data_IF_904250570077
#
_entry.id   IF_904250570077
#
_cell.length_a   1.000
_cell.length_b   1.000
_cell.length_c   1.000
_cell.angle_alpha   90.00
_cell.angle_beta   90.00
_cell.angle_gamma   90.00
#
_symmetry.space_group_name_H-M   'P 1'
#
loop_
_entity.id
_entity.type
_entity.pdbx_description
1 polymer ?
#
# COMPACT_ATOMS: atom_id res chain seq x y z
N UNK A 1 -1.51 -10.20 4.47
CA UNK A 1 -0.40 -10.79 4.14
C UNK A 1 0.85 -10.89 4.97
N UNK A 2 2.03 -11.47 4.40
CA UNK A 2 3.23 -12.59 5.11
C UNK A 2 2.58 -13.40 5.90
N UNK A 3 1.28 -13.60 6.52
CA UNK A 3 0.55 -14.46 7.39
C UNK A 3 -0.77 -14.80 6.64
N UNK A 4 -1.40 -14.55 5.93
CA UNK A 4 -2.38 -14.20 5.45
C UNK A 4 -4.19 -14.31 5.84
N UNK A 5 -3.85 -13.12 6.95
CA UNK A 5 -4.48 -12.62 7.70
C UNK A 5 -4.73 -11.43 7.15
N UNK A 6 -5.30 -10.89 5.92
CA UNK A 6 -6.28 -9.74 5.69
C UNK A 6 -7.33 -8.86 6.20
N UNK A 7 -7.65 -8.02 6.48
CA UNK A 7 -8.50 -7.35 6.83
C UNK A 7 -9.59 -7.58 6.01
N UNK A 8 -10.90 -8.14 6.48
CA UNK A 8 -12.17 -8.16 5.33
C UNK A 8 -13.03 -7.24 5.92
N UNK A 9 -14.04 -7.15 5.55
CA UNK A 9 -15.26 -5.89 5.61
C UNK A 9 -15.80 -5.89 7.22
N UNK A 10 -15.54 -7.25 7.72
CA UNK A 10 -16.42 -7.43 8.91
C UNK A 10 -15.02 -7.56 10.05
N UNK A 11 -14.05 -8.13 9.48
CA UNK A 11 -12.62 -8.70 10.52
C UNK A 11 -11.55 -7.96 10.83
N UNK A 12 -11.05 -7.15 11.37
CA UNK A 12 -9.63 -6.71 11.39
C UNK A 12 -9.24 -7.53 12.29
N UNK A 13 -8.28 -8.41 12.34
CA UNK A 13 -7.75 -9.20 13.58
C UNK A 13 -6.59 -8.46 13.70
N UNK A 14 -5.67 -7.24 13.27
CA UNK A 14 -4.64 -7.01 13.86
C UNK A 14 -4.82 -5.36 13.54
N UNK A 15 -5.88 -5.01 13.23
CA UNK A 15 -5.85 -3.46 13.51
C UNK A 15 -5.51 -2.47 12.12
N UNK A 16 -4.98 -3.52 11.10
CA UNK A 16 -4.75 -3.32 9.87
C UNK A 16 -5.07 -1.91 9.14
N UNK A 17 -6.58 -1.48 9.51
CA UNK A 17 -6.88 -0.55 8.67
C UNK A 17 -6.48 0.56 9.35
N UNK A 18 -6.74 0.59 10.68
CA UNK A 18 -6.55 1.69 11.85
C UNK A 18 -4.91 1.84 11.67
N UNK A 19 -3.89 1.23 11.65
CA UNK A 19 -2.52 1.25 11.53
C UNK A 19 -2.25 1.72 10.15
N UNK A 20 -2.73 1.10 8.70
CA UNK A 20 -2.78 2.18 7.48
C UNK A 20 -3.02 3.49 7.58
N UNK A 21 -4.32 3.67 8.26
CA UNK A 21 -4.73 5.26 8.49
C UNK A 21 -3.54 5.93 8.91
N UNK A 22 -2.99 5.08 10.29
CA UNK A 22 -1.84 5.93 11.02
C UNK A 22 -0.98 6.18 10.34
N UNK A 23 0.15 5.30 9.48
CA UNK A 23 0.76 5.74 8.36
C UNK A 23 0.70 7.03 7.70
N UNK A 24 -0.28 6.74 6.84
CA UNK A 24 -0.86 8.07 6.12
C UNK A 24 -1.08 8.98 6.66
N UNK A 25 -1.05 9.12 7.54
CA UNK A 25 -1.34 10.88 8.57
C UNK A 25 -0.14 10.85 9.02
N UNK A 26 0.96 10.63 9.09
CA UNK A 26 2.08 10.54 9.87
C UNK A 26 2.90 10.53 8.43
N UNK A 27 2.57 10.18 7.42
CA UNK A 27 3.44 10.61 5.82
C UNK A 27 3.44 12.06 5.27
N UNK A 28 1.71 12.18 5.39
CA UNK A 28 1.31 13.56 5.31
C UNK A 28 1.64 14.60 6.01
N UNK A 29 1.51 14.14 7.06
CA UNK A 29 1.80 15.36 8.20
C UNK A 29 3.35 15.58 8.81
N UNK A 30 3.98 14.75 8.10
CA UNK A 30 5.90 15.28 8.19
C UNK A 30 5.76 15.71 6.60
N UNK A 31 5.57 15.46 5.32
CA UNK A 31 5.40 15.74 4.15
C UNK A 31 6.40 14.81 3.69
N UNK A 32 6.85 13.24 4.34
CA UNK A 32 7.84 12.07 3.94
C UNK A 32 7.27 11.85 2.10
N UNK A 33 8.20 12.26 1.55
CA UNK A 33 8.25 11.73 -0.32
C UNK A 33 9.06 10.39 0.06
N UNK A 34 7.87 9.27 -0.12
CA UNK A 34 7.67 8.06 -0.03
C UNK A 34 7.49 7.73 -1.13
N UNK A 35 8.10 6.62 -2.05
CA UNK A 35 7.76 5.62 -3.14
C UNK A 35 7.50 4.37 -2.77
N UNK A 36 6.10 4.18 -2.83
CA UNK A 36 5.57 2.86 -1.60
C UNK A 36 5.59 1.75 -2.27
N UNK A 37 5.99 1.76 -3.73
CA UNK A 37 6.46 0.38 -4.30
C UNK A 37 7.71 -0.26 -4.29
N UNK A 38 8.52 1.27 -3.77
CA UNK A 38 10.00 1.21 -3.47
C UNK A 38 10.07 0.25 -2.45
N UNK A 39 9.87 1.32 -1.41
CA UNK A 39 9.50 0.35 0.08
C UNK A 39 8.91 -0.93 -0.10
N UNK A 40 7.61 -1.31 -0.36
CA UNK A 40 7.18 -2.69 -0.29
C UNK A 40 7.86 -3.73 -0.90
N UNK A 41 8.61 -3.34 -2.68
CA UNK A 41 9.67 -4.69 -3.00
C UNK A 41 10.59 -4.86 -2.27
N UNK A 42 11.36 -3.93 -1.21
CA UNK A 42 12.27 -4.37 -0.69
C UNK A 42 12.23 -4.92 0.60
N UNK A 43 10.95 -4.04 1.18
CA UNK A 43 10.64 -5.04 2.65
C UNK A 43 10.26 -6.46 2.26
N UNK A 44 9.77 -6.83 0.64
CA UNK A 44 8.84 -8.02 0.67
C UNK A 44 10.51 -8.92 0.57
N UNK A 45 11.65 -8.43 -0.31
CA UNK A 45 12.45 -8.73 -0.61
C UNK A 45 13.35 -9.36 0.37
N UNK A 46 13.56 -8.66 1.27
CA UNK A 46 14.17 -8.90 2.59
C UNK A 46 13.64 -10.02 4.11
N UNK A 47 12.13 -10.16 3.39
CA UNK A 47 11.20 -11.29 4.27
C UNK A 47 11.37 -12.13 3.49
N UNK A 48 11.66 -12.21 2.68
CA UNK A 48 11.53 -13.90 1.86
C UNK A 48 13.10 -14.29 2.10
N UNK A 49 14.02 -13.45 1.86
CA UNK A 49 15.38 -13.59 2.25
C UNK A 49 15.36 -14.25 4.05
N UNK A 50 14.68 -13.94 4.56
CA UNK A 50 14.44 -14.51 6.01
C UNK A 50 14.04 -15.45 6.56
N UNK A 51 12.79 -15.75 5.58
CA UNK A 51 12.08 -17.23 5.74
C UNK A 51 13.07 -18.15 5.13
N UNK A 52 14.23 -18.34 4.24
CA UNK A 52 14.61 -19.31 3.65
C UNK A 52 14.24 -19.85 2.48
N UNK A 53 13.24 -19.06 1.87
CA UNK A 53 11.90 -19.45 0.88
C UNK A 53 12.60 -19.57 -0.52
N UNK A 54 13.83 -20.45 -0.44
CA UNK A 54 14.50 -20.98 -1.84
C UNK A 54 13.77 -20.30 -3.24
N UNK A 55 14.15 -19.10 -4.12
CA UNK A 55 13.42 -19.51 -5.26
C UNK A 55 13.57 -20.66 -6.13
N UNK A 56 12.63 -21.84 -5.75
CA UNK A 56 12.80 -23.23 -6.15
C UNK A 56 11.78 -23.34 -7.12
N UNK A 57 10.44 -22.41 -7.52
CA UNK A 57 9.58 -21.95 -8.64
C UNK A 57 9.93 -21.77 -9.70
N UNK A 58 11.30 -21.56 -10.13
CA UNK A 58 11.62 -21.01 -11.43
C UNK A 58 11.54 -19.63 -11.32
N UNK A 59 11.84 -19.24 -12.60
CA UNK A 59 12.17 -17.29 -12.67
C UNK A 59 10.80 -16.77 -12.75
N UNK A 60 9.57 -17.65 -12.83
CA UNK A 60 8.10 -16.78 -13.49
C UNK A 60 7.48 -17.12 -12.52
N UNK A 61 6.93 -17.83 -11.36
CA UNK A 61 6.45 -18.27 -10.65
C UNK A 61 6.06 -17.33 -9.34
N UNK A 62 7.90 -17.40 -8.57
CA UNK A 62 7.83 -16.47 -7.88
C UNK A 62 7.58 -14.73 -7.75
N UNK A 63 7.65 -14.17 -9.18
CA UNK A 63 7.30 -12.81 -9.15
C UNK A 63 6.09 -12.56 -9.81
N UNK A 64 5.02 -13.61 -9.67
CA UNK A 64 4.07 -13.16 -10.19
C UNK A 64 3.44 -12.93 -8.68
N UNK A 65 3.18 -13.87 -7.80
CA UNK A 65 2.60 -14.18 -6.52
C UNK A 65 3.33 -13.17 -5.88
N UNK A 66 4.42 -12.72 -5.64
CA UNK A 66 5.08 -11.54 -4.58
C UNK A 66 4.45 -9.99 -5.23
N UNK A 67 4.23 -9.63 -6.63
CA UNK A 67 3.87 -8.80 -7.43
C UNK A 67 2.80 -8.55 -6.93
N UNK A 68 1.81 -9.75 -7.36
CA UNK A 68 0.27 -9.55 -6.64
C UNK A 68 0.04 -9.02 -5.59
N UNK A 69 0.91 -9.69 -4.26
CA UNK A 69 0.82 -9.53 -2.92
C UNK A 69 0.78 -7.94 -2.64
N UNK A 70 2.13 -7.66 -3.44
CA UNK A 70 2.67 -5.88 -3.07
C UNK A 70 1.63 -4.77 -3.89
N UNK A 71 1.16 -5.44 -4.77
CA UNK A 71 -0.50 -4.51 -5.66
C UNK A 71 -1.46 -4.69 -5.01
N UNK A 72 -1.58 -5.57 -4.15
CA UNK A 72 -3.21 -5.96 -3.56
C UNK A 72 -2.76 -5.04 -1.71
N UNK A 73 -1.70 -5.17 -1.41
CA UNK A 73 -0.86 -3.95 -0.17
C UNK A 73 -1.07 -2.71 -0.75
N UNK A 74 -1.07 -2.39 -2.42
CA UNK A 74 -1.07 -0.98 -2.02
C UNK A 74 -2.07 -0.65 -2.87
N UNK A 75 -3.33 -0.84 -3.09
CA UNK A 75 -4.28 -0.55 -3.34
C UNK A 75 -4.96 -0.49 -2.18
N UNK A 76 -4.82 -1.56 -0.61
CA UNK A 76 -5.38 -1.04 0.21
C UNK A 76 -4.66 0.06 0.93
N UNK A 77 -3.59 0.55 0.76
CA UNK A 77 -3.12 1.77 1.36
C UNK A 77 -3.98 2.86 0.41
N UNK A 78 -3.64 2.69 -0.95
CA UNK A 78 -4.82 3.69 -2.21
C UNK A 78 -6.03 4.15 -1.46
N UNK A 79 -6.64 3.00 -0.89
CA UNK A 79 -8.44 2.85 -0.58
C UNK A 79 -7.81 3.87 0.63
N UNK A 80 -6.97 3.45 1.62
CA UNK A 80 -7.18 4.39 2.89
C UNK A 80 -6.85 5.44 2.83
N UNK A 81 -5.66 5.96 1.46
CA UNK A 81 -5.58 7.77 1.30
C UNK A 81 -6.92 8.37 0.91
N UNK A 82 -7.54 7.57 -0.22
CA UNK A 82 -9.01 7.78 -0.94
C UNK A 82 -9.67 8.43 0.50
N UNK A 83 -10.42 7.29 1.26
CA UNK A 83 -11.11 7.30 2.68
C UNK A 83 -10.08 8.84 3.18
N UNK A 84 -9.24 8.43 3.59
CA UNK A 84 -8.76 10.12 4.51
C UNK A 84 -8.98 11.63 3.47
N UNK A 85 -8.90 11.51 2.26
CA UNK A 85 -8.74 13.03 1.44
C UNK A 85 -10.60 13.42 1.44
N UNK A 86 -11.24 11.75 1.43
CA UNK A 86 -12.99 12.05 1.52
C UNK A 86 -13.63 12.64 2.44
N UNK A 87 -12.47 12.47 4.04
CA UNK A 87 -13.10 12.99 5.38
C UNK A 87 -12.74 14.20 5.45
N UNK A 88 -11.46 14.78 5.02
CA UNK A 88 -11.20 15.84 4.80
C UNK A 88 -11.83 16.62 3.98
N UNK A 89 -12.84 16.20 3.21
CA UNK A 89 -13.70 16.84 2.39
C UNK A 89 -13.30 17.55 1.03
N UNK A 90 -12.50 16.52 0.42
CA UNK A 90 -12.08 16.17 -1.15
C UNK A 90 -12.89 15.66 -1.78
N UNK A 91 -13.11 16.52 -3.23
CA UNK A 91 -14.10 16.23 -3.83
C UNK A 91 -13.05 14.74 -5.22
N UNK A 92 -14.51 13.78 -4.32
CA UNK A 92 -14.41 12.70 -5.01
C UNK A 92 -13.25 12.93 -6.89
N UNK A 93 -14.16 13.29 -7.79
CA UNK A 93 -13.69 13.55 -8.69
C UNK A 93 -12.08 13.95 -9.14
N UNK A 94 -11.82 14.32 -7.97
CA UNK A 94 -10.76 14.89 -8.18
C UNK A 94 -9.54 14.15 -7.52
N UNK A 95 -9.96 13.11 -6.82
CA UNK A 95 -9.16 11.92 -5.94
C UNK A 95 -8.97 11.23 -7.12
N UNK A 96 -10.06 10.73 -7.46
CA UNK A 96 -10.23 9.61 -8.53
C UNK A 96 -9.24 9.68 -9.59
N UNK A 97 -9.15 11.10 -10.23
CA UNK A 97 -8.70 11.90 -11.37
C UNK A 97 -6.85 11.41 -10.90
N UNK A 98 -6.46 12.16 -9.86
CA UNK A 98 -5.18 12.07 -9.33
C UNK A 98 -4.60 10.68 -9.48
N UNK A 99 -5.50 9.68 -8.44
CA UNK A 99 -5.18 8.59 -8.30
C UNK A 99 -5.51 7.45 -9.96
N UNK A 100 -5.84 7.86 -10.85
CA UNK A 100 -5.93 7.73 -12.26
C UNK A 100 -4.47 7.56 -13.13
N UNK A 101 -3.99 8.82 -12.63
CA UNK A 101 -2.34 9.07 -13.32
C UNK A 101 -1.52 8.06 -12.68
N UNK A 102 -1.55 7.12 -11.52
CA UNK A 102 -0.81 6.06 -11.32
C UNK A 102 0.16 6.25 -10.45
N UNK A 103 -0.10 7.85 -10.02
CA UNK A 103 1.44 8.04 -9.05
C UNK A 103 1.20 7.18 -7.79
N UNK A 104 2.94 7.31 -7.12
CA UNK A 104 2.91 6.07 -6.12
C UNK A 104 3.44 7.04 -4.74
N UNK A 105 3.75 8.44 -4.86
CA UNK A 105 3.79 9.14 -4.05
C UNK A 105 3.10 9.83 -3.12
N UNK A 106 2.22 9.42 -1.67
CA UNK A 106 1.17 9.45 -1.07
C UNK A 106 0.86 11.02 -1.33
N UNK A 107 1.96 11.87 -0.73
CA UNK A 107 2.85 13.44 -1.02
C UNK A 107 1.93 13.84 -2.19
N UNK A 108 2.63 13.66 -3.30
CA UNK A 108 2.33 14.00 -4.58
C UNK A 108 1.06 14.22 -4.39
N UNK A 109 0.81 12.82 -4.39
CA UNK A 109 -1.04 12.72 -4.95
C UNK A 109 -1.92 13.85 -4.02
N UNK A 110 -1.50 13.52 -2.52
CA UNK A 110 -2.35 14.99 -1.57
C UNK A 110 -2.06 16.24 -2.04
N UNK A 111 -0.97 16.61 -2.62
CA UNK A 111 -0.48 18.24 -2.98
C UNK A 111 -1.30 18.64 -4.50
N UNK A 112 -1.79 17.49 -5.01
CA UNK A 112 -2.99 17.46 -6.39
C UNK A 112 -4.26 17.25 -6.38
N UNK A 113 -4.64 17.12 -5.18
CA UNK A 113 -6.34 17.30 -5.03
C UNK A 113 -6.59 18.38 -4.52
#
# INVERSE_FOLDING_TARGET
WAIDEKPTGSKDPFALRRAALGVVRITLANDLRLGFQGILGMSNFEFQNQKGLQISDGPFVGLTKLSLDSLDLLSFFADRLKQHLRDEGQRHDLIDAVFALGEDDLVLITRRV
#
